data_IF_440256880899
#
_entry.id   IF_440256880899
#
_cell.length_a   1.000
_cell.length_b   1.000
_cell.length_c   1.000
_cell.angle_alpha   90.00
_cell.angle_beta   90.00
_cell.angle_gamma   90.00
#
_symmetry.space_group_name_H-M   'P 1'
#
loop_
_entity.id
_entity.type
_entity.pdbx_description
1 polymer ?
#
# COMPACT_ATOMS: atom_id res chain seq x y z
N UNK A 1 -35.38 -8.89 29.66
CA UNK A 1 -34.15 -8.11 29.77
C UNK A 1 -33.26 -8.18 29.03
N UNK A 2 -32.79 -7.41 28.78
CA UNK A 2 -31.53 -7.31 27.62
C UNK A 2 -30.78 -8.52 28.49
N UNK A 3 -29.99 -8.97 27.28
CA UNK A 3 -28.86 -10.09 27.95
C UNK A 3 -27.47 -9.71 28.14
N UNK A 4 -26.75 -9.80 28.60
CA UNK A 4 -25.67 -9.13 28.78
C UNK A 4 -24.66 -9.23 27.43
N UNK A 5 -24.82 -9.85 26.68
CA UNK A 5 -24.76 -10.23 25.11
C UNK A 5 -24.47 -8.90 24.22
N UNK A 6 -25.99 -8.78 24.56
CA UNK A 6 -26.13 -7.30 23.64
C UNK A 6 -26.04 -6.14 24.26
N UNK A 7 -25.73 -5.93 25.82
CA UNK A 7 -24.96 -4.76 26.33
C UNK A 7 -23.42 -4.52 25.84
N UNK A 8 -22.61 -6.13 25.79
CA UNK A 8 -21.54 -5.66 25.05
C UNK A 8 -21.38 -5.73 23.67
N UNK A 9 -22.36 -6.37 22.72
CA UNK A 9 -22.29 -5.64 21.07
C UNK A 9 -22.30 -4.29 21.72
N UNK A 10 -23.53 -3.47 22.35
CA UNK A 10 -23.47 -2.35 22.38
C UNK A 10 -22.45 -1.20 22.73
N UNK A 11 -21.49 -2.06 23.49
CA UNK A 11 -20.20 -1.53 23.96
C UNK A 11 -18.96 -1.24 22.80
N UNK A 12 -18.87 -2.80 22.32
CA UNK A 12 -18.21 -2.93 20.86
C UNK A 12 -18.28 -2.09 20.02
N UNK A 13 -19.38 -1.57 19.58
CA UNK A 13 -19.76 -0.82 18.48
C UNK A 13 -19.51 0.73 19.22
N UNK A 14 -19.58 1.18 19.97
CA UNK A 14 -19.33 2.10 20.58
C UNK A 14 -17.69 2.27 20.53
N UNK A 15 -17.06 1.25 21.08
CA UNK A 15 -16.04 1.51 21.18
C UNK A 15 -15.22 1.48 19.81
N UNK A 16 -15.71 0.80 19.02
CA UNK A 16 -15.38 0.74 17.34
C UNK A 16 -15.64 2.32 16.88
N UNK A 17 -16.52 3.25 17.42
CA UNK A 17 -17.27 4.22 16.75
C UNK A 17 -16.35 5.26 17.89
N UNK A 18 -15.62 4.89 18.69
CA UNK A 18 -15.25 6.01 19.72
C UNK A 18 -13.63 5.78 19.77
N UNK A 19 -13.17 4.55 18.96
CA UNK A 19 -12.18 4.51 19.26
C UNK A 19 -11.69 5.92 18.28
N UNK A 20 -10.40 6.36 18.38
CA UNK A 20 -9.67 7.43 17.60
C UNK A 20 -9.29 6.14 16.34
N UNK A 21 -9.90 6.44 15.17
CA UNK A 21 -9.17 5.73 14.07
C UNK A 21 -7.42 6.12 14.22
N UNK A 22 -6.66 4.96 14.46
CA UNK A 22 -5.10 4.94 14.23
C UNK A 22 -4.63 6.19 13.48
N UNK A 23 -4.52 7.51 13.76
CA UNK A 23 -4.46 8.80 12.88
C UNK A 23 -3.52 7.82 11.41
N UNK A 24 -3.91 8.22 10.26
CA UNK A 24 -3.61 7.36 9.28
C UNK A 24 -1.93 7.70 8.77
N UNK A 25 -1.39 8.82 9.91
CA UNK A 25 -0.06 8.89 9.75
C UNK A 25 0.56 7.47 10.77
N UNK A 26 0.45 6.83 11.10
CA UNK A 26 0.99 5.67 11.84
C UNK A 26 0.69 4.11 11.39
N UNK A 27 -0.49 4.25 10.41
CA UNK A 27 -0.08 3.12 9.43
C UNK A 27 0.61 3.06 7.99
N UNK A 28 1.27 4.60 7.89
CA UNK A 28 1.67 4.77 6.50
C UNK A 28 3.29 4.27 6.67
N UNK A 29 3.77 4.39 7.97
CA UNK A 29 5.03 3.91 8.48
C UNK A 29 5.17 2.27 7.95
N UNK A 30 6.46 2.18 7.40
CA UNK A 30 6.31 0.34 6.96
C UNK A 30 6.82 0.09 8.65
N UNK A 31 6.70 -1.57 8.67
CA UNK A 31 6.57 -2.17 9.65
C UNK A 31 7.82 -2.22 9.99
N UNK A 32 9.25 -2.67 9.36
CA UNK A 32 10.17 -2.17 9.27
C UNK A 32 10.86 -0.87 9.74
N UNK A 33 10.00 0.50 9.78
CA UNK A 33 11.15 1.43 9.91
C UNK A 33 10.41 1.55 11.23
N UNK A 34 8.91 1.60 11.76
CA UNK A 34 8.51 1.33 13.24
C UNK A 34 9.66 0.44 14.14
N UNK A 35 9.96 -0.39 13.75
CA UNK A 35 10.71 -1.34 14.53
C UNK A 35 12.17 -0.85 14.38
N UNK A 36 12.16 -0.50 13.48
CA UNK A 36 14.08 0.77 13.25
C UNK A 36 13.76 1.25 14.44
N UNK A 37 13.30 2.56 14.76
CA UNK A 37 12.58 3.63 15.20
C UNK A 37 12.89 3.07 16.76
N UNK A 38 11.77 1.87 17.28
CA UNK A 38 11.61 1.70 18.23
C UNK A 38 12.99 0.67 19.31
N UNK A 39 13.65 0.13 18.35
CA UNK A 39 14.84 -0.69 18.69
C UNK A 39 16.08 0.55 18.73
N UNK A 40 16.08 1.63 18.08
CA UNK A 40 16.82 2.53 18.43
C UNK A 40 16.92 3.16 19.48
N UNK A 41 15.63 3.97 19.85
CA UNK A 41 15.08 4.46 20.93
C UNK A 41 15.32 3.49 22.25
N UNK A 42 15.06 1.83 22.10
CA UNK A 42 15.08 1.06 22.88
C UNK A 42 16.68 1.12 23.74
N UNK A 43 17.30 1.39 22.53
CA UNK A 43 18.68 1.08 22.74
C UNK A 43 19.52 2.28 23.60
N UNK A 44 19.09 3.57 23.15
CA UNK A 44 19.40 4.54 23.92
C UNK A 44 19.07 4.56 25.32
N UNK A 45 18.00 4.30 25.43
CA UNK A 45 17.27 4.24 26.63
C UNK A 45 18.26 2.98 27.31
N UNK A 46 18.31 2.07 27.15
CA UNK A 46 19.46 0.67 27.39
C UNK A 46 20.98 1.68 28.01
N UNK A 47 21.41 2.29 27.05
CA UNK A 47 22.65 3.10 27.49
C UNK A 47 22.53 3.84 28.62
N UNK A 48 21.28 4.93 28.44
CA UNK A 48 21.23 5.48 29.55
C UNK A 48 20.77 4.81 31.16
N UNK A 49 20.17 3.74 31.35
CA UNK A 49 20.02 3.42 32.37
C UNK A 49 21.50 2.31 32.81
N UNK A 50 22.32 1.87 31.50
CA UNK A 50 23.90 1.32 32.34
C UNK A 50 24.74 2.74 32.67
N UNK A 51 24.19 3.49 32.03
CA UNK A 51 25.22 4.99 32.58
C UNK A 51 24.60 5.38 34.31
N UNK A 52 23.67 5.43 34.38
CA UNK A 52 22.49 5.73 35.69
C UNK A 52 22.87 4.30 36.76
N UNK A 53 22.97 2.96 36.36
CA UNK A 53 22.88 2.23 37.65
C UNK A 53 24.66 1.81 37.72
N UNK A 54 25.47 2.45 36.83
CA UNK A 54 27.16 2.68 37.27
C UNK A 54 27.54 3.63 38.40
N UNK A 55 26.40 5.15 37.82
CA UNK A 55 26.55 5.69 39.14
C UNK A 55 26.12 5.32 40.18
N UNK A 56 24.99 4.70 40.11
CA UNK A 56 24.73 4.15 41.77
C UNK A 56 25.77 3.36 42.36
N UNK A 57 26.15 2.25 41.41
CA UNK A 57 27.42 1.35 42.01
C UNK A 57 28.23 2.29 42.82
N UNK A 58 28.83 3.39 41.89
CA UNK A 58 29.81 4.35 42.26
C UNK A 58 29.47 4.88 43.29
N UNK A 59 28.50 5.45 43.79
CA UNK A 59 27.93 6.20 44.54
C UNK A 59 27.78 5.72 45.90
N UNK A 60 27.37 4.29 45.58
CA UNK A 60 27.09 3.40 47.03
C UNK A 60 26.91 1.80 47.25
N UNK A 61 28.11 1.19 46.10
CA UNK A 61 27.93 0.22 46.04
C UNK A 61 27.04 -0.72 45.53
N UNK A 62 26.22 -2.21 46.03
CA UNK A 62 25.68 -2.99 45.44
C UNK A 62 24.23 -2.44 45.96
N UNK A 63 23.44 -1.58 45.88
CA UNK A 63 22.36 -1.17 46.63
C UNK A 63 20.82 -1.91 46.24
N UNK A 64 20.02 -2.36 46.16
CA UNK A 64 18.55 -2.81 45.95
C UNK A 64 17.61 -2.45 45.03
N UNK A 65 17.77 -0.84 44.80
CA UNK A 65 18.00 -0.21 43.76
C UNK A 65 18.77 -0.07 42.67
N UNK A 66 19.66 -0.19 42.75
CA UNK A 66 21.11 -1.42 41.56
C UNK A 66 20.54 -1.80 41.19
N UNK A 67 19.85 -3.41 41.82
CA UNK A 67 20.24 -4.34 41.58
C UNK A 67 18.35 -4.44 40.46
N UNK A 68 17.57 -3.95 41.13
CA UNK A 68 16.21 -3.45 40.40
C UNK A 68 16.71 -3.26 38.86
N UNK A 69 17.67 -1.56 38.62
CA UNK A 69 17.75 -1.63 37.47
C UNK A 69 18.54 -2.21 36.43
N UNK A 70 19.67 -3.23 37.43
CA UNK A 70 20.31 -4.57 36.82
C UNK A 70 19.02 -5.52 36.25
N UNK A 71 18.30 -5.69 37.13
CA UNK A 71 16.88 -6.73 36.51
C UNK A 71 16.26 -5.93 35.00
N UNK A 72 15.92 -4.49 35.53
CA UNK A 72 15.40 -4.02 34.26
C UNK A 72 16.30 -4.08 32.66
N UNK A 73 17.20 -3.50 32.79
CA UNK A 73 18.36 -3.46 32.00
C UNK A 73 18.18 -5.01 31.25
N UNK A 74 18.66 -6.15 32.27
CA UNK A 74 18.46 -7.30 31.40
C UNK A 74 17.22 -7.50 30.45
N UNK A 75 16.22 -7.03 30.99
CA UNK A 75 14.99 -6.94 30.73
C UNK A 75 14.35 -6.39 29.31
N UNK A 76 15.20 -4.99 28.95
CA UNK A 76 14.99 -4.43 27.99
C UNK A 76 16.17 -4.97 27.25
N UNK A 77 17.25 -5.14 27.28
CA UNK A 77 17.92 -6.03 26.41
C UNK A 77 17.97 -7.09 25.73
N UNK A 78 16.45 -7.72 26.17
CA UNK A 78 15.92 -9.31 26.09
C UNK A 78 14.93 -8.90 24.76
N UNK A 79 13.98 -7.71 25.30
CA UNK A 79 13.17 -6.79 24.35
C UNK A 79 13.82 -6.10 23.27
N UNK A 80 14.84 -5.54 22.86
CA UNK A 80 15.79 -5.04 21.89
C UNK A 80 15.91 -6.64 21.48
N UNK A 81 16.42 -7.37 21.52
CA UNK A 81 16.70 -8.54 20.93
C UNK A 81 15.75 -8.93 19.94
N UNK A 82 15.06 -9.49 20.75
CA UNK A 82 13.22 -9.63 20.32
C UNK A 82 12.57 -8.64 19.11
N UNK A 83 13.22 -7.58 19.40
CA UNK A 83 12.71 -6.68 18.01
C UNK A 83 14.10 -6.47 17.26
N UNK A 84 15.04 -7.07 17.14
CA UNK A 84 16.17 -6.88 15.86
C UNK A 84 15.69 -8.65 15.43
N UNK A 85 15.05 -9.65 15.99
CA UNK A 85 14.79 -10.80 15.18
C UNK A 85 13.88 -10.75 14.47
N UNK A 86 12.71 -9.81 15.07
CA UNK A 86 11.49 -9.70 14.70
C UNK A 86 11.92 -8.88 13.25
N UNK A 87 13.16 -7.47 13.35
CA UNK A 87 13.09 -7.27 11.84
C UNK A 87 13.89 -8.22 10.94
N UNK A 88 14.86 -8.52 11.48
CA UNK A 88 15.35 -10.01 10.77
C UNK A 88 14.56 -10.92 10.01
N UNK A 89 13.01 -11.55 10.92
CA UNK A 89 12.25 -12.50 10.03
C UNK A 89 12.08 -11.33 8.78
N UNK A 90 11.59 -9.58 9.22
CA UNK A 90 10.63 -8.96 7.87
C UNK A 90 12.06 -9.19 6.56
N UNK A 91 13.04 -8.70 6.76
CA UNK A 91 14.35 -8.63 6.06
C UNK A 91 13.99 -10.43 5.29
N UNK A 92 14.21 -11.01 5.80
CA UNK A 92 14.37 -12.55 5.12
C UNK A 92 13.04 -13.04 4.44
N UNK A 93 11.94 -12.63 4.77
CA UNK A 93 10.74 -12.94 3.82
C UNK A 93 10.70 -11.84 3.00
N UNK A 94 11.36 -10.79 2.69
CA UNK A 94 11.28 -10.01 1.51
C UNK A 94 12.47 -10.18 0.33
N UNK A 95 13.86 -11.01 1.09
CA UNK A 95 14.65 -11.36 0.37
C UNK A 95 13.78 -12.90 -1.18
N UNK A 96 13.08 -13.56 0.57
CA UNK A 96 12.29 -15.27 -0.55
C UNK A 96 11.48 -14.54 -1.38
N UNK A 97 10.97 -13.08 -1.45
CA UNK A 97 9.82 -12.41 -2.41
C UNK A 97 10.61 -11.88 -3.97
N UNK A 98 12.26 -11.86 -4.08
CA UNK A 98 12.50 -11.91 -4.81
C UNK A 98 11.98 -11.33 -6.24
N UNK A 99 11.90 -10.13 -6.07
CA UNK A 99 11.82 -9.09 -6.78
C UNK A 99 12.99 -8.29 -7.60
N UNK A 100 12.97 -8.60 -8.90
CA UNK A 100 14.37 -8.08 -9.72
C UNK A 100 14.23 -6.61 -10.40
N UNK A 101 13.46 -6.00 -9.62
CA UNK A 101 13.61 -4.16 -9.66
C UNK A 101 15.50 -3.54 -8.80
N UNK A 102 15.88 -2.87 -9.32
CA UNK A 102 17.00 -2.69 -9.20
C UNK A 102 16.93 -1.50 -7.82
N UNK A 103 15.65 -0.78 -7.61
CA UNK A 103 15.48 -0.03 -6.74
C UNK A 103 15.09 -0.95 -5.28
N UNK A 104 14.37 -2.25 -5.64
CA UNK A 104 14.55 -3.18 -4.20
C UNK A 104 15.19 -4.04 -3.85
N UNK A 105 16.55 -3.85 -4.76
CA UNK A 105 17.75 -4.68 -4.53
C UNK A 105 18.46 -3.49 -3.11
N UNK A 106 18.52 -2.42 -3.91
CA UNK A 106 19.36 -1.47 -3.19
C UNK A 106 18.81 -1.26 -1.51
N UNK A 107 17.73 -1.63 -1.33
CA UNK A 107 16.32 -1.02 -0.55
C UNK A 107 17.20 -1.95 0.30
N UNK A 108 16.55 -3.39 -0.18
CA UNK A 108 16.71 -4.63 0.63
C UNK A 108 18.35 -4.07 1.38
N UNK A 109 19.55 -4.22 0.26
CA UNK A 109 20.64 -3.86 0.73
C UNK A 109 20.65 -2.73 1.69
N UNK A 110 20.20 -1.65 2.10
CA UNK A 110 20.20 -0.62 3.23
C UNK A 110 19.44 -1.52 4.34
N UNK A 111 18.74 -2.15 4.03
CA UNK A 111 18.02 -3.22 5.57
C UNK A 111 18.78 -4.19 6.30
N UNK A 112 19.84 -4.88 5.14
CA UNK A 112 20.76 -5.50 5.73
C UNK A 112 21.75 -4.93 6.54
N UNK A 113 21.98 -3.54 6.14
CA UNK A 113 23.20 -2.52 6.74
C UNK A 113 22.61 -2.02 7.95
N UNK A 114 21.45 -1.91 8.08
CA UNK A 114 20.59 -1.45 8.97
C UNK A 114 20.59 -2.63 10.01
N UNK A 115 20.82 -4.04 9.88
CA UNK A 115 20.17 -5.18 10.67
C UNK A 115 21.61 -5.23 11.72
N UNK A 116 22.45 -4.79 10.52
CA UNK A 116 23.85 -5.24 10.72
C UNK A 116 24.22 -4.22 12.14
N UNK A 117 24.12 -3.39 11.71
CA UNK A 117 24.49 -2.20 12.65
C UNK A 117 23.54 -2.24 14.11
N UNK A 118 22.33 -2.05 13.85
CA UNK A 118 21.10 -3.02 14.98
C UNK A 118 21.99 -4.13 16.22
N UNK A 119 22.64 -4.82 15.57
CA UNK A 119 23.48 -6.44 16.08
C UNK A 119 24.46 -6.00 16.59
N UNK A 120 25.41 -5.02 16.32
CA UNK A 120 26.57 -4.51 17.07
C UNK A 120 26.23 -3.44 17.91
N UNK A 121 25.12 -2.74 18.09
CA UNK A 121 25.16 -2.31 19.16
C UNK A 121 24.19 -2.80 20.42
N UNK A 122 23.97 -3.92 19.94
CA UNK A 122 22.78 -4.81 20.89
C UNK A 122 24.29 -5.98 21.56
N UNK A 123 24.98 -6.13 20.53
CA UNK A 123 26.60 -6.54 21.05
C UNK A 123 27.86 -5.76 21.75
N UNK A 124 27.72 -4.64 21.91
CA UNK A 124 28.42 -3.26 22.73
C UNK A 124 27.44 -3.23 23.87
N UNK A 125 26.26 -3.34 24.04
CA UNK A 125 25.37 -3.08 24.77
C UNK A 125 25.65 -4.04 26.11
N UNK A 126 25.62 -5.21 25.42
CA UNK A 126 25.59 -6.96 26.31
C UNK A 126 27.01 -6.96 26.61
N UNK A 127 28.42 -6.16 26.09
CA UNK A 127 29.48 -6.01 26.69
C UNK A 127 29.90 -5.43 27.76
N UNK A 128 29.02 -4.39 27.54
CA UNK A 128 28.73 -3.29 28.59
C UNK A 128 27.61 -3.81 30.23
N UNK A 129 27.15 -5.04 29.68
CA UNK A 129 26.35 -5.35 30.61
C UNK A 129 27.14 -6.67 31.61
N UNK A 130 28.06 -7.41 30.52
CA UNK A 130 29.01 -8.46 31.09
C UNK A 130 30.07 -8.06 31.79
N UNK A 131 30.75 -6.83 31.40
CA UNK A 131 32.14 -6.07 32.00
C UNK A 131 31.82 -5.99 33.18
N UNK A 132 30.76 -5.85 33.95
CA UNK A 132 30.08 -6.27 35.70
C UNK A 132 30.69 -7.21 35.94
N UNK A 133 30.36 -8.92 34.88
CA UNK A 133 30.87 -9.88 35.65
C UNK A 133 32.58 -10.18 35.96
N UNK A 134 33.33 -9.09 34.98
CA UNK A 134 34.38 -9.56 35.13
C UNK A 134 35.73 -8.91 35.82
N UNK A 135 35.06 -7.36 35.81
CA UNK A 135 35.93 -6.65 36.73
C UNK A 135 35.38 -7.15 38.18
N UNK A 136 33.85 -7.46 38.69
CA UNK A 136 34.08 -7.24 40.04
C UNK A 136 34.16 -8.55 40.54
N UNK A 137 34.56 -9.90 39.59
CA UNK A 137 34.81 -10.86 39.94
C UNK A 137 36.27 -10.58 40.23
N UNK A 138 37.47 -10.22 39.61
CA UNK A 138 38.83 -9.55 39.76
C UNK A 138 39.17 -9.15 40.79
N UNK A 139 38.03 -7.40 40.70
CA UNK A 139 38.85 -6.90 42.35
C UNK A 139 38.39 -7.65 43.23
N UNK A 140 37.11 -8.54 43.43
CA UNK A 140 36.35 -8.81 44.45
C UNK A 140 37.54 -10.09 45.16
N UNK A 141 38.69 -11.32 44.11
CA UNK A 141 39.14 -12.18 44.20
C UNK A 141 40.97 -11.09 44.43
N UNK A 142 40.94 -10.20 43.90
CA UNK A 142 41.97 -9.54 44.40
C UNK A 142 42.29 -9.01 46.17
N UNK A 143 41.02 -8.37 46.23
CA UNK A 143 40.54 -7.54 47.90
C UNK A 143 40.94 -9.14 48.75
N UNK A 144 40.27 -10.40 48.57
CA UNK A 144 40.00 -11.27 49.16
C UNK A 144 41.16 -12.36 49.02
N UNK A 145 42.10 -12.54 47.87
CA UNK A 145 43.73 -12.61 48.39
C UNK A 145 44.39 -11.91 49.05
N UNK A 146 44.52 -10.64 48.70
CA UNK A 146 45.07 -10.00 49.91
C UNK A 146 44.72 -9.88 50.97
N UNK A 147 43.56 -10.28 51.35
CA UNK A 147 43.21 -10.20 53.23
C UNK A 147 44.09 -11.34 54.07
N UNK A 148 44.89 -12.03 53.84
CA UNK A 148 45.42 -13.08 54.68
C UNK A 148 47.28 -13.62 54.46
N UNK A 149 47.99 -12.45 54.11
CA UNK A 149 49.24 -13.14 54.56
C UNK A 149 50.00 -11.66 54.95
N UNK A 150 50.14 -11.34 56.25
CA UNK A 150 51.21 -10.56 56.91
C UNK A 150 52.65 -11.05 56.37
N UNK A 151 53.09 -10.05 55.25
CA UNK A 151 54.52 -9.82 55.27
C UNK A 151 54.63 -8.44 54.58
N UNK A 152 55.44 -7.31 54.46
CA UNK A 152 55.89 -5.72 54.37
C UNK A 152 56.67 -6.15 53.14
N UNK A 153 56.99 -6.96 52.08
CA UNK A 153 57.98 -6.68 51.24
C UNK A 153 57.53 -7.47 50.03
N UNK A 154 56.86 -6.96 49.56
CA UNK A 154 56.99 -6.91 48.00
C UNK A 154 55.34 -6.68 47.61
N UNK A 155 55.28 -4.94 47.51
CA UNK A 155 54.16 -4.45 46.19
C UNK A 155 54.98 -3.71 45.34
N UNK A 156 55.12 -4.45 44.49
CA UNK A 156 54.42 -3.41 43.51
C UNK A 156 53.52 -3.20 42.98
N UNK A 157 53.25 -2.02 43.23
CA UNK A 157 52.04 -1.06 42.73
C UNK A 157 52.52 -1.01 41.01
N UNK A 158 51.55 -1.91 40.15
CA UNK A 158 51.74 -1.06 38.96
C UNK A 158 51.12 -0.05 38.93
N UNK A 159 52.06 0.82 38.19
CA UNK A 159 52.33 2.45 38.49
C UNK A 159 51.00 2.53 37.91
N UNK A 160 50.14 3.42 38.83
CA UNK A 160 49.15 4.44 38.56
C UNK A 160 49.49 5.58 37.38
N UNK A 161 49.23 5.35 36.47
CA UNK A 161 48.89 6.07 35.23
C UNK A 161 49.29 7.27 35.48
N UNK A 162 49.80 8.33 34.86
CA UNK A 162 49.70 9.62 34.94
C UNK A 162 48.63 10.67 35.25
N UNK A 163 48.48 11.82 35.73
CA UNK A 163 46.99 12.50 36.09
C UNK A 163 46.81 12.86 34.70
N UNK A 164 45.77 11.88 34.43
CA UNK A 164 45.16 12.00 32.82
C UNK A 164 43.82 13.53 33.54
N UNK A 165 44.23 14.06 32.58
CA UNK A 165 42.60 15.62 32.93
C UNK A 165 41.17 14.59 32.37
N UNK A 166 40.87 15.27 33.61
CA UNK A 166 39.48 14.55 33.44
C UNK A 166 38.41 15.02 32.71
N UNK A 167 38.72 16.38 32.21
CA UNK A 167 37.36 16.63 31.23
C UNK A 167 37.56 15.78 29.77
N UNK A 168 38.10 15.32 29.29
CA UNK A 168 38.24 14.31 28.33
C UNK A 168 38.25 12.80 27.89
N UNK A 169 38.27 12.13 28.90
CA UNK A 169 37.42 10.33 29.00
C UNK A 169 35.99 10.30 28.03
N UNK A 170 35.97 10.00 27.16
CA UNK A 170 34.64 10.01 26.42
C UNK A 170 33.79 8.79 26.92
N UNK A 171 32.43 9.41 27.57
CA UNK A 171 31.77 8.71 28.35
C UNK A 171 31.38 7.02 27.69
N UNK A 172 31.92 5.69 28.06
CA UNK A 172 31.85 4.68 27.45
C UNK A 172 30.74 3.85 27.37
N UNK A 173 29.48 4.74 27.75
CA UNK A 173 27.92 4.28 28.09
C UNK A 173 27.44 5.66 26.85
N UNK A 174 27.82 6.87 26.72
CA UNK A 174 27.03 7.58 25.91
C UNK A 174 27.52 8.14 24.32
N UNK A 175 28.94 7.80 24.33
CA UNK A 175 29.54 8.01 23.22
C UNK A 175 30.06 6.25 22.21
N UNK A 176 29.52 6.29 21.42
CA UNK A 176 30.02 4.86 21.00
C UNK A 176 30.66 4.82 19.17
N UNK A 177 31.45 4.65 19.06
CA UNK A 177 32.49 4.55 17.85
C UNK A 177 31.48 4.48 16.20
N UNK A 178 30.29 3.48 16.78
CA UNK A 178 29.61 3.30 15.87
C UNK A 178 28.97 4.46 15.30
N UNK A 179 28.54 4.89 14.24
CA UNK A 179 27.38 5.53 13.75
C UNK A 179 26.14 5.51 13.98
N UNK A 180 25.26 6.75 14.58
CA UNK A 180 24.01 6.47 14.92
C UNK A 180 23.56 5.99 13.94
N UNK A 181 22.03 4.66 13.88
CA UNK A 181 20.98 4.67 13.31
C UNK A 181 20.22 5.93 12.80
N UNK A 182 20.52 6.25 11.53
CA UNK A 182 20.06 7.34 11.49
C UNK A 182 18.17 7.64 10.76
N UNK A 183 17.82 7.57 11.97
CA UNK A 183 16.27 7.39 11.96
C UNK A 183 15.83 9.22 11.21
N UNK A 184 16.46 10.31 11.75
CA UNK A 184 15.52 11.67 10.80
C UNK A 184 15.95 12.04 10.23
N UNK A 185 16.83 11.73 9.04
CA UNK A 185 17.04 11.81 7.96
C UNK A 185 16.16 11.09 7.09
N UNK A 186 15.75 9.80 6.90
CA UNK A 186 15.16 8.69 6.74
C UNK A 186 13.75 9.32 7.06
N UNK A 187 12.95 9.69 8.02
CA UNK A 187 11.70 10.36 8.64
C UNK A 187 11.58 11.79 7.43
N UNK A 188 12.63 12.82 7.65
CA UNK A 188 12.21 13.18 6.55
C UNK A 188 12.07 13.04 5.42
N UNK A 189 12.85 12.10 4.35
CA UNK A 189 12.68 11.67 3.17
C UNK A 189 11.22 11.31 3.13
N UNK A 190 10.62 10.14 3.93
CA UNK A 190 9.44 9.66 4.29
C UNK A 190 8.94 10.76 4.11
N UNK A 191 8.27 12.07 4.85
CA UNK A 191 7.69 13.12 4.78
C UNK A 191 7.52 13.43 3.59
N UNK A 192 8.54 14.02 3.27
CA UNK A 192 8.51 14.38 1.92
C UNK A 192 7.79 13.50 0.91
N UNK A 193 8.05 12.27 0.51
CA UNK A 193 7.75 11.38 -0.07
C UNK A 193 5.86 11.35 -0.05
N UNK A 194 5.52 11.34 1.13
CA UNK A 194 4.42 11.45 1.38
C UNK A 194 3.43 12.53 0.69
N UNK A 195 4.00 13.52 1.33
CA UNK A 195 3.24 14.92 0.73
C UNK A 195 3.33 14.67 -1.20
N UNK A 196 4.41 14.55 -1.18
CA UNK A 196 4.15 14.13 -2.80
C UNK A 196 2.79 13.65 -3.71
N UNK A 197 2.91 11.99 -2.77
CA UNK A 197 1.45 11.16 -3.06
C UNK A 197 0.42 11.90 -2.29
N UNK A 198 0.32 12.67 -1.69
CA UNK A 198 -1.17 13.41 -1.32
C UNK A 198 -1.62 14.23 -2.56
N UNK A 199 0.01 14.90 -3.12
CA UNK A 199 -0.48 15.77 -3.94
C UNK A 199 -0.98 14.97 -5.34
N UNK A 200 -0.03 14.06 -5.73
CA UNK A 200 -0.45 12.98 -7.05
C UNK A 200 -2.03 12.64 -6.90
N UNK A 201 -2.63 12.33 -5.32
CA UNK A 201 -3.11 11.29 -5.38
C UNK A 201 -4.69 12.79 -5.03
N UNK A 202 -4.54 13.84 -4.87
CA UNK A 202 -5.37 14.73 -5.35
C UNK A 202 -5.58 15.10 -7.16
N UNK A 203 -4.78 14.93 -7.57
CA UNK A 203 -4.62 15.26 -8.62
C UNK A 203 -5.31 14.53 -9.65
N UNK A 204 -5.39 12.66 -9.22
CA UNK A 204 -5.82 11.82 -9.65
C UNK A 204 -7.43 12.14 -9.09
N UNK A 205 -7.46 11.86 -8.03
CA UNK A 205 -9.06 12.61 -7.13
C UNK A 205 -9.68 13.91 -8.20
N UNK A 206 -9.05 15.00 -8.55
CA UNK A 206 -9.53 15.71 -9.76
C UNK A 206 -9.23 15.22 -11.71
N UNK A 207 -8.68 14.08 -12.06
CA UNK A 207 -9.32 13.37 -12.76
C UNK A 207 -10.56 12.12 -12.56
N UNK A 208 -10.71 11.94 -11.82
CA UNK A 208 -11.41 11.20 -11.59
C UNK A 208 -12.60 11.44 -11.26
N UNK A 209 -13.00 12.79 -10.71
CA UNK A 209 -13.85 13.69 -11.04
C UNK A 209 -14.08 14.53 -12.13
N UNK A 210 -13.11 14.72 -13.47
CA UNK A 210 -13.22 14.93 -14.84
C UNK A 210 -13.95 13.79 -15.31
N UNK A 211 -13.70 12.57 -15.54
CA UNK A 211 -13.68 11.48 -15.89
C UNK A 211 -15.54 11.23 -15.29
N UNK A 212 -15.39 11.36 -14.26
CA UNK A 212 -17.24 11.31 -14.12
C UNK A 212 -18.09 12.07 -14.43
N UNK A 213 -17.70 13.66 -14.89
CA UNK A 213 -18.57 14.59 -15.50
C UNK A 213 -18.96 13.89 -16.90
N UNK A 214 -17.67 13.63 -17.91
CA UNK A 214 -17.51 13.27 -19.13
C UNK A 214 -18.36 11.43 -19.27
N UNK A 215 -18.39 11.03 -17.68
CA UNK A 215 -19.10 9.69 -18.44
C UNK A 215 -20.77 10.22 -18.24
N UNK A 216 -21.09 11.39 -17.21
CA UNK A 216 -22.43 11.64 -17.30
C UNK A 216 -23.01 12.40 -18.92
N UNK A 217 -21.81 13.13 -18.63
CA UNK A 217 -21.87 14.08 -20.49
C UNK A 217 -22.72 12.64 -21.60
N UNK A 218 -21.67 11.64 -21.84
CA UNK A 218 -21.82 10.55 -22.36
C UNK A 218 -22.89 9.95 -22.19
N UNK A 219 -23.64 9.74 -21.36
CA UNK A 219 -24.89 8.99 -20.95
C UNK A 219 -25.81 9.72 -21.54
N UNK A 220 -25.90 11.08 -21.32
CA UNK A 220 -26.79 12.18 -21.92
C UNK A 220 -26.78 12.03 -23.39
N UNK A 221 -25.83 11.74 -23.94
CA UNK A 221 -25.58 12.10 -25.27
C UNK A 221 -25.59 10.90 -25.71
N UNK A 222 -25.95 9.86 -25.22
CA UNK A 222 -26.58 8.15 -25.39
C UNK A 222 -28.07 8.25 -25.47
N UNK A 223 -28.54 9.07 -24.32
CA UNK A 223 -29.71 9.24 -24.35
C UNK A 223 -30.68 10.00 -25.67
N UNK A 224 -29.71 10.81 -26.10
CA UNK A 224 -29.97 11.69 -26.97
C UNK A 224 -30.00 10.69 -28.73
N UNK A 225 -28.96 10.25 -28.66
CA UNK A 225 -29.08 9.20 -29.57
C UNK A 225 -29.77 8.01 -29.76
N UNK A 226 -30.26 7.79 -28.90
CA UNK A 226 -31.12 6.50 -28.87
C UNK A 226 -32.43 6.96 -29.58
N UNK A 227 -33.12 8.42 -28.54
CA UNK A 227 -34.53 9.10 -29.30
C UNK A 227 -34.34 9.35 -30.66
N UNK A 228 -32.79 10.14 -31.56
CA UNK A 228 -32.90 10.25 -32.40
C UNK A 228 -33.19 8.53 -33.28
N UNK A 229 -32.28 7.57 -32.90
CA UNK A 229 -32.60 5.97 -33.68
C UNK A 229 -34.03 6.11 -33.54
N UNK A 230 -34.59 6.34 -32.35
CA UNK A 230 -36.38 5.94 -32.53
C UNK A 230 -36.85 6.40 -33.67
N UNK A 231 -36.49 7.95 -33.67
CA UNK A 231 -36.64 8.86 -34.90
C UNK A 231 -36.49 8.02 -36.42
N UNK A 232 -35.48 7.65 -36.32
CA UNK A 232 -35.24 7.15 -38.10
C UNK A 232 -35.38 5.81 -38.28
N UNK A 233 -35.84 4.72 -37.00
CA UNK A 233 -37.11 3.60 -36.98
C UNK A 233 -38.18 4.28 -37.39
N UNK A 234 -38.85 4.78 -37.02
CA UNK A 234 -39.99 5.52 -37.75
C UNK A 234 -40.13 6.22 -38.80
N UNK A 235 -39.03 6.77 -39.60
CA UNK A 235 -38.46 7.59 -40.99
C UNK A 235 -38.51 5.79 -41.57
N UNK A 236 -37.97 5.00 -41.16
CA UNK A 236 -37.16 4.02 -42.01
C UNK A 236 -38.88 3.25 -42.54
N UNK A 237 -39.47 2.61 -41.22
CA UNK A 237 -40.78 2.28 -41.69
C UNK A 237 -41.59 2.94 -42.17
N UNK A 238 -42.24 4.39 -42.54
CA UNK A 238 -42.86 5.26 -43.06
C UNK A 238 -42.05 5.30 -44.66
N UNK A 239 -40.65 4.81 -44.63
CA UNK A 239 -40.55 4.75 -46.14
C UNK A 239 -40.92 3.47 -46.69
N UNK A 240 -40.60 2.27 -46.12
CA UNK A 240 -41.16 1.25 -46.12
C UNK A 240 -42.38 0.79 -46.92
N UNK A 241 -43.65 1.32 -46.16
CA UNK A 241 -45.02 1.85 -46.54
C UNK A 241 -45.00 2.50 -47.84
N UNK A 242 -43.94 3.31 -47.79
CA UNK A 242 -43.94 4.21 -49.32
C UNK A 242 -43.55 3.54 -50.40
N UNK A 243 -42.89 2.53 -50.14
CA UNK A 243 -42.11 1.96 -51.13
C UNK A 243 -43.22 0.86 -51.40
N UNK A 244 -43.38 -0.55 -50.29
CA UNK A 244 -45.07 -0.94 -50.71
C UNK A 244 -46.07 -0.40 -51.21
N UNK A 245 -46.24 1.04 -50.98
CA UNK A 245 -47.74 1.63 -51.19
C UNK A 245 -47.21 1.66 -53.00
N UNK A 246 -46.08 2.04 -53.27
CA UNK A 246 -45.72 2.46 -54.78
C UNK A 246 -45.48 0.89 -55.33
N UNK A 247 -45.17 -0.42 -54.61
CA UNK A 247 -45.43 -1.34 -55.41
C UNK A 247 -46.95 -1.48 -55.91
N UNK A 248 -47.55 -1.51 -55.01
CA UNK A 248 -48.82 -1.71 -55.14
C UNK A 248 -49.34 -1.30 -56.30
N UNK A 249 -49.18 0.31 -56.20
CA UNK A 249 -50.12 1.11 -57.40
C UNK A 249 -48.98 0.26 -58.91
N UNK A 250 -47.80 1.00 -58.95
CA UNK A 250 -47.59 -0.44 -60.07
C UNK A 250 -48.05 -1.16 -60.33
N UNK A 251 -48.01 -2.16 -59.83
CA UNK A 251 -48.45 -3.67 -60.01
C UNK A 251 -50.30 -3.59 -60.75
N UNK A 252 -50.78 -2.71 -59.71
CA UNK A 252 -52.32 -2.03 -60.31
C UNK A 252 -52.35 -1.64 -61.88
N UNK A 253 -51.40 -0.62 -61.80
CA UNK A 253 -50.82 0.28 -63.36
C UNK A 253 -50.85 -0.75 -64.45
N UNK A 254 -49.76 -1.74 -63.81
CA UNK A 254 -49.38 -2.84 -65.17
C UNK A 254 -50.36 -3.73 -65.32
N UNK A 255 -51.35 -4.33 -64.52
CA UNK A 255 -52.66 -4.95 -64.60
C UNK A 255 -53.59 -3.98 -65.42
N UNK A 256 -53.78 -3.19 -64.73
CA UNK A 256 -54.58 -2.11 -65.88
C UNK A 256 -54.34 -1.92 -67.28
N UNK A 257 -53.01 -1.42 -67.28
CA UNK A 257 -52.68 -1.91 -69.17
C UNK A 257 -52.89 -3.11 -69.64
N UNK A 258 -52.43 -4.19 -68.99
CA UNK A 258 -52.99 -5.62 -69.48
C UNK A 258 -54.44 -5.72 -70.15
N UNK A 259 -54.97 -5.05 -69.01
CA UNK A 259 -56.57 -5.76 -69.11
C UNK A 259 -56.38 -4.41 -70.54
N UNK A 260 -56.17 -3.51 -70.50
CA UNK A 260 -56.45 -2.28 -71.73
C UNK A 260 -55.97 -2.83 -72.89
N UNK A 261 -54.55 -3.82 -72.95
CA UNK A 261 -54.43 -4.72 -74.31
C UNK A 261 -55.32 -5.75 -74.83
N UNK A 262 -55.63 -6.45 -73.77
CA UNK A 262 -56.87 -7.86 -74.04
C UNK A 262 -58.18 -6.65 -74.79
N UNK A 263 -58.05 -5.85 -74.57
CA UNK A 263 -59.51 -5.00 -75.04
C UNK A 263 -59.41 -4.47 -76.04
N UNK A 264 -58.45 -3.67 -76.33
CA UNK A 264 -57.65 -3.40 -78.21
C UNK A 264 -57.71 -4.42 -78.90
N UNK A 265 -57.07 -5.60 -78.26
CA UNK A 265 -57.07 -7.18 -79.50
C UNK A 265 -57.95 -7.84 -79.91
N UNK A 266 -59.39 -7.36 -78.69
CA UNK A 266 -60.66 -8.12 -79.37
C UNK A 266 -60.94 -7.26 -79.95
N UNK A 267 -61.49 -5.76 -79.72
CA UNK A 267 -61.63 -4.74 -80.26
C UNK A 267 -61.02 -4.89 -81.97
N UNK A 268 -59.72 -5.04 -82.00
CA UNK A 268 -59.46 -5.63 -83.64
C UNK A 268 -59.89 -6.91 -83.99
N UNK A 269 -59.80 -8.08 -83.30
CA UNK A 269 -60.61 -9.45 -83.37
C UNK A 269 -62.00 -9.08 -84.82
N UNK A 270 -62.67 -8.32 -83.76
CA UNK A 270 -64.05 -8.09 -84.16
C UNK A 270 -63.86 -6.98 -85.23
N UNK A 271 -63.27 -6.83 -85.45
CA UNK A 271 -63.10 -5.78 -86.84
C UNK A 271 -63.07 -7.16 -88.41
N UNK A 272 -61.69 -7.58 -87.75
CA UNK A 272 -61.43 -8.85 -88.61
C UNK A 272 -62.56 -9.24 -89.09
N UNK A 273 -63.25 -10.11 -87.93
CA UNK A 273 -64.26 -11.00 -88.45
C UNK A 273 -65.45 -10.19 -88.98
N UNK A 274 -66.03 -9.06 -88.80
CA UNK A 274 -67.27 -8.51 -89.64
C UNK A 274 -66.61 -8.19 -90.99
N UNK A 275 -65.37 -8.11 -91.21
CA UNK A 275 -64.55 -7.80 -92.86
C UNK A 275 -64.64 -8.89 -93.05
N UNK A 276 -64.69 -10.54 -93.02
CA UNK A 276 -65.02 -11.74 -92.92
C UNK A 276 -66.08 -11.31 -93.62
N UNK A 277 -66.79 -11.53 -92.71
CA UNK A 277 -68.43 -11.48 -92.83
C UNK A 277 -69.53 -10.81 -94.27
N UNK A 278 -68.24 -9.62 -94.20
CA UNK A 278 -69.25 -8.79 -95.21
C UNK A 278 -68.14 -9.34 -96.16
N UNK A 279 -67.11 -9.65 -96.60
CA UNK A 279 -66.70 -10.30 -98.17
C UNK A 279 -66.97 -11.80 -98.08
N UNK A 280 -67.85 -12.49 -97.40
CA UNK A 280 -68.35 -13.80 -97.98
C UNK A 280 -70.01 -13.04 -98.34
N UNK A 281 -70.50 -11.92 -97.27
CA UNK A 281 -71.97 -11.39 -98.00
C UNK A 281 -72.25 -11.01 -99.23
N UNK A 282 -71.04 -10.28 -99.95
CA UNK A 282 -70.52 -9.72 -101.25
C UNK A 282 -70.41 -11.02 -102.21
N UNK A 283 -69.78 -11.80 -101.64
CA UNK A 283 -69.83 -12.78 -102.61
C UNK A 283 -70.73 -13.81 -102.94
N UNK A 284 -71.96 -13.82 -101.68
CA UNK A 284 -73.66 -14.44 -102.11
C UNK A 284 -74.25 -13.58 -102.74
N UNK A 285 -73.36 -12.20 -102.79
CA UNK A 285 -74.40 -11.18 -103.33
C UNK A 285 -74.32 -10.50 -105.12
N UNK A 286 -73.26 -11.47 -105.68
CA UNK A 286 -72.93 -10.96 -106.87
C UNK A 286 -73.33 -12.63 -107.58
#
# INVERSE_FOLDING_TARGET
MSSMRDAMRRLQIIYEACAPEPTAQETTLDEFTRLKKKIHGDVKQVRQDLKEREEMMAAGGTTTESAEKSYRIRVAIRGVKEGVARMGEIVAKEERKKKKDPESVQRLAHRREILELAQKHIEEVENLEKRKFNDGYTEARVELLAGNRGNPAFRARPNKGAPVDEDSVPDPFTTTELPDIDVEEDLKRIGERNKMIDQDLDDIGAGVARLKDIANDLGNELDRQNDVLDEIERGVDTALDKVDNLNIKMRKAVDGVMKGDRFMVNCVLMCVVLALVAFIAGQFAT
#
